data_IF_493282760405
#
_entry.id   IF_493282760405
#
_cell.length_a   1.000
_cell.length_b   1.000
_cell.length_c   1.000
_cell.angle_alpha   90.00
_cell.angle_beta   90.00
_cell.angle_gamma   90.00
#
_symmetry.space_group_name_H-M   'P 1'
#
loop_
_entity.id
_entity.type
_entity.pdbx_description
1 polymer ?
#
# COMPACT_ATOMS: atom_id res chain seq x y z
N UNK A 1 -31.70 37.38 1.49
CA UNK A 1 -31.34 37.26 2.61
C UNK A 1 -31.87 35.88 3.24
N UNK A 2 -30.47 34.84 2.72
CA UNK A 2 -29.98 33.97 3.45
C UNK A 2 -30.46 32.49 4.26
N UNK A 3 -30.44 31.28 3.75
CA UNK A 3 -29.49 30.50 3.49
C UNK A 3 -29.84 29.26 3.12
N UNK A 4 -29.07 28.73 2.65
CA UNK A 4 -29.73 27.05 2.36
C UNK A 4 -29.20 26.23 3.24
N UNK A 5 -29.59 25.22 3.34
CA UNK A 5 -29.34 24.12 4.43
C UNK A 5 -28.32 23.55 3.91
N UNK A 6 -26.52 23.51 4.35
CA UNK A 6 -25.55 22.54 4.19
C UNK A 6 -26.06 20.76 4.89
N UNK A 7 -26.34 20.16 3.98
CA UNK A 7 -26.27 18.68 4.32
C UNK A 7 -25.06 18.23 4.29
N UNK A 8 -24.12 18.02 5.37
CA UNK A 8 -22.91 17.70 6.09
C UNK A 8 -23.28 16.39 5.04
N UNK A 9 -22.30 16.08 4.05
CA UNK A 9 -21.99 14.78 3.86
C UNK A 9 -20.73 14.13 4.86
N UNK A 10 -20.74 13.69 5.79
CA UNK A 10 -20.01 12.81 6.99
C UNK A 10 -19.05 12.27 5.87
N UNK A 11 -17.89 12.64 5.39
CA UNK A 11 -17.29 11.24 4.28
C UNK A 11 -16.44 10.73 5.56
N UNK A 12 -16.81 9.59 5.21
CA UNK A 12 -16.55 8.13 5.98
C UNK A 12 -15.17 8.68 6.10
N UNK A 13 -14.35 8.65 6.75
CA UNK A 13 -12.46 7.96 6.76
C UNK A 13 -12.08 6.94 6.77
N UNK A 14 -12.98 6.28 6.23
CA UNK A 14 -12.54 4.64 5.85
C UNK A 14 -10.85 4.50 5.89
N UNK A 15 -10.25 3.92 6.51
CA UNK A 15 -8.81 4.20 6.81
C UNK A 15 -7.91 3.33 5.38
N UNK A 16 -8.01 4.04 4.42
CA UNK A 16 -6.97 3.53 3.62
C UNK A 16 -6.23 2.42 3.85
N UNK A 17 -6.63 1.67 3.55
CA UNK A 17 -5.29 0.02 4.22
C UNK A 17 -4.57 0.28 3.00
N UNK A 18 -3.25 0.95 3.34
CA UNK A 18 -2.51 0.62 2.13
C UNK A 18 -1.60 -0.57 2.29
N UNK A 19 -2.09 -1.86 1.84
CA UNK A 19 -1.60 -3.25 1.53
C UNK A 19 -0.72 -3.39 1.22
N UNK A 20 0.91 -2.50 1.39
CA UNK A 20 1.86 -2.51 0.56
C UNK A 20 2.22 -4.06 0.48
N UNK A 21 2.69 -4.10 -1.01
CA UNK A 21 3.07 -6.15 -0.98
C UNK A 21 4.70 -5.53 -1.30
N UNK A 22 5.51 -6.35 -0.97
CA UNK A 22 6.98 -6.33 -0.76
C UNK A 22 7.23 -7.92 -1.59
N UNK A 23 8.00 -7.69 -2.91
CA UNK A 23 8.86 -9.10 -3.64
C UNK A 23 9.94 -9.22 -3.25
N UNK A 24 10.45 -10.55 -2.85
CA UNK A 24 11.79 -10.67 -2.74
C UNK A 24 12.57 -10.46 -4.07
N UNK A 25 13.99 -10.10 -3.47
CA UNK A 25 14.86 -10.20 -4.69
C UNK A 25 15.28 -11.41 -5.39
N UNK A 26 15.39 -12.44 -4.31
CA UNK A 26 16.16 -13.81 -5.05
C UNK A 26 14.88 -14.86 -5.78
N UNK A 27 13.50 -14.75 -5.10
CA UNK A 27 12.96 -15.78 -5.33
C UNK A 27 11.50 -15.37 -6.02
N UNK A 28 11.14 -14.30 -5.81
CA UNK A 28 9.83 -13.41 -6.73
C UNK A 28 8.85 -13.67 -5.59
N UNK A 29 8.83 -13.79 -4.55
CA UNK A 29 7.74 -14.01 -3.45
C UNK A 29 7.17 -12.97 -2.84
N UNK A 30 5.75 -12.44 -3.12
CA UNK A 30 5.36 -11.56 -2.82
C UNK A 30 4.94 -11.71 -1.68
N UNK A 31 4.91 -10.91 -0.47
CA UNK A 31 4.87 -10.88 1.10
C UNK A 31 4.09 -9.27 1.10
N UNK A 32 3.18 -9.51 2.27
CA UNK A 32 2.85 -8.43 2.78
C UNK A 32 3.27 -7.88 3.64
N UNK A 33 3.15 -6.25 4.10
CA UNK A 33 3.49 -5.94 5.39
C UNK A 33 3.54 -6.44 6.84
N UNK A 34 1.98 -6.90 6.99
CA UNK A 34 1.82 -7.58 7.91
C UNK A 34 2.32 -8.85 8.40
N UNK A 35 2.52 -9.40 7.21
CA UNK A 35 3.67 -11.00 7.43
C UNK A 35 5.14 -10.35 8.13
N UNK A 36 5.72 -9.55 7.92
CA UNK A 36 7.20 -9.06 7.93
C UNK A 36 6.54 -8.28 9.23
N UNK A 37 6.56 -7.43 9.94
CA UNK A 37 5.63 -6.68 11.17
C UNK A 37 5.64 -8.41 11.99
N UNK A 38 5.00 -9.41 12.03
CA UNK A 38 4.85 -10.54 12.74
C UNK A 38 6.40 -11.17 12.54
N UNK A 39 7.06 -11.11 12.06
CA UNK A 39 8.90 -11.63 12.14
C UNK A 39 9.45 -10.52 13.28
N UNK A 40 10.31 -11.39 13.74
CA UNK A 40 10.72 -10.59 14.94
C UNK A 40 12.15 -10.06 13.76
N UNK A 41 12.47 -10.46 12.35
CA UNK A 41 13.57 -10.23 11.64
C UNK A 41 12.90 -9.99 10.16
N UNK A 42 12.79 -8.97 9.40
CA UNK A 42 12.37 -9.10 7.68
C UNK A 42 13.75 -10.13 7.10
N UNK A 43 12.78 -11.16 7.50
CA UNK A 43 13.47 -12.79 6.01
C UNK A 43 12.40 -13.43 5.13
N UNK A 44 12.92 -13.32 3.74
CA UNK A 44 11.89 -14.32 2.77
C UNK A 44 11.87 -15.88 3.30
N UNK A 45 11.38 -16.86 3.09
CA UNK A 45 11.09 -18.28 3.57
C UNK A 45 12.56 -18.43 2.54
N UNK A 46 13.25 -17.80 1.94
CA UNK A 46 14.25 -18.48 0.71
C UNK A 46 15.64 -17.96 2.06
N UNK A 47 15.55 -17.20 3.23
CA UNK A 47 16.74 -16.73 4.05
C UNK A 47 17.26 -15.41 3.69
N UNK A 48 16.79 -15.00 2.19
CA UNK A 48 17.06 -13.78 1.53
C UNK A 48 16.38 -12.26 2.57
N UNK A 49 17.10 -11.23 2.50
CA UNK A 49 16.38 -10.37 3.31
C UNK A 49 16.10 -8.76 2.58
N UNK A 50 16.27 -8.78 1.59
CA UNK A 50 16.51 -7.54 0.88
C UNK A 50 14.83 -7.61 -0.26
N UNK A 51 13.91 -7.03 0.13
CA UNK A 51 12.93 -6.99 -0.49
C UNK A 51 12.48 -5.52 -1.51
N UNK A 52 11.96 -5.58 -2.43
CA UNK A 52 11.72 -4.55 -3.31
C UNK A 52 9.81 -4.00 -3.09
N UNK A 53 9.56 -2.97 -3.31
CA UNK A 53 8.21 -2.20 -2.71
C UNK A 53 7.69 -3.14 -4.84
N UNK A 54 6.69 -3.42 -4.43
CA UNK A 54 6.09 -4.10 -5.61
C UNK A 54 4.79 -2.71 -6.25
N UNK A 55 4.91 -1.78 -7.05
CA UNK A 55 4.24 -0.97 -8.18
C UNK A 55 3.01 -1.03 -7.63
N UNK A 56 2.44 0.02 -6.96
CA UNK A 56 0.49 -0.04 -7.07
C UNK A 56 0.03 -0.17 -8.18
N UNK A 57 -1.14 -0.54 -8.34
CA UNK A 57 -1.89 -0.75 -9.15
C UNK A 57 -2.81 0.42 -10.01
N UNK A 58 -2.18 1.36 -9.11
CA UNK A 58 -2.52 3.12 -9.30
C UNK A 58 -2.26 3.38 -10.65
N UNK A 59 -2.80 3.70 -11.39
CA UNK A 59 -2.47 4.26 -13.36
C UNK A 59 -1.65 5.56 -13.11
N UNK A 60 -0.47 5.51 -13.28
CA UNK A 60 0.41 7.19 -12.81
C UNK A 60 0.09 7.82 -14.85
N UNK A 61 -0.88 8.81 -14.85
CA UNK A 61 -0.22 9.44 -16.03
C UNK A 61 0.89 10.59 -16.31
N UNK A 62 1.61 10.03 -17.20
CA UNK A 62 2.82 10.90 -17.36
C UNK A 62 3.02 11.37 -18.73
N UNK A 63 2.65 12.87 -18.62
CA UNK A 63 3.35 13.53 -19.27
C UNK A 63 3.81 13.54 -20.43
N UNK A 64 4.36 12.67 -21.63
CA UNK A 64 4.96 12.77 -22.91
C UNK A 64 5.33 14.44 -23.44
N UNK A 65 6.35 15.16 -23.13
CA UNK A 65 6.87 16.14 -22.99
C UNK A 65 5.87 16.98 -23.93
#
# INVERSE_FOLDING_TARGET
MSEPNQENTSIEEKPVSFSVAYACMRCGTQVSQSELTRLPEIKCICGFRVFTKVRPPVVKTIKAF
#
